data_IF_993638815353
#
_entry.id   IF_993638815353
#
_cell.length_a   1.000
_cell.length_b   1.000
_cell.length_c   1.000
_cell.angle_alpha   90.00
_cell.angle_beta   90.00
_cell.angle_gamma   90.00
#
_symmetry.space_group_name_H-M   'P 1'
#
loop_
_entity.id
_entity.type
_entity.pdbx_description
1 polymer ?
#
# COMPACT_ATOMS: atom_id res chain seq x y z
N UNK A 1 -13.51 53.34 30.21
CA UNK A 1 -13.47 54.13 28.49
C UNK A 1 -13.05 53.52 27.58
N UNK A 2 -14.04 52.48 26.85
CA UNK A 2 -13.62 52.31 25.45
C UNK A 2 -12.33 51.36 25.39
N UNK A 3 -12.73 49.95 24.87
CA UNK A 3 -12.65 49.31 23.16
C UNK A 3 -11.49 48.55 23.02
N UNK A 4 -11.02 47.54 22.75
CA UNK A 4 -11.19 47.01 21.77
C UNK A 4 -10.83 45.49 21.03
N UNK A 5 -12.28 44.85 21.18
CA UNK A 5 -12.28 43.50 20.47
C UNK A 5 -11.53 42.11 21.19
N UNK A 6 -11.30 41.04 21.80
CA UNK A 6 -12.46 39.84 20.56
C UNK A 6 -12.35 38.90 21.00
N UNK A 7 -13.40 37.89 22.28
CA UNK A 7 -14.11 37.52 22.48
C UNK A 7 -14.32 35.91 20.99
N UNK A 8 -14.71 35.05 21.36
CA UNK A 8 -15.16 33.36 21.39
C UNK A 8 -14.31 32.12 21.15
N UNK A 9 -14.40 31.65 22.19
CA UNK A 9 -14.88 30.25 21.88
C UNK A 9 -14.88 29.18 21.05
N UNK A 10 -14.52 28.66 21.28
CA UNK A 10 -14.32 26.93 20.76
C UNK A 10 -15.92 26.48 19.60
N UNK A 11 -15.58 24.81 19.06
CA UNK A 11 -15.75 24.27 18.24
C UNK A 11 -15.86 24.19 16.80
N UNK A 12 -15.35 23.71 15.86
CA UNK A 12 -15.51 22.94 14.95
C UNK A 12 -15.00 23.61 13.30
N UNK A 13 -14.91 23.52 12.46
CA UNK A 13 -14.90 22.78 11.21
C UNK A 13 -13.71 21.85 10.38
N UNK A 14 -13.75 20.72 10.27
CA UNK A 14 -12.57 20.48 9.22
C UNK A 14 -13.22 21.04 7.98
N UNK A 15 -11.69 21.35 7.85
CA UNK A 15 -11.74 21.89 6.26
C UNK A 15 -10.59 21.36 5.37
N UNK A 16 -10.74 20.39 4.33
CA UNK A 16 -10.73 20.35 2.88
C UNK A 16 -8.87 20.72 3.14
N UNK A 17 -7.90 19.37 2.88
CA UNK A 17 -6.95 19.46 2.44
C UNK A 17 -6.39 18.88 1.10
N UNK A 18 -6.66 18.93 -0.18
CA UNK A 18 -5.91 18.30 -1.34
C UNK A 18 -4.06 18.72 -0.87
N UNK A 19 -3.75 18.06 -0.31
CA UNK A 19 -2.05 18.17 -0.34
C UNK A 19 -1.00 16.94 -0.66
N UNK A 20 -1.00 16.71 -1.77
CA UNK A 20 0.21 15.89 -2.49
C UNK A 20 1.06 16.37 -1.34
N UNK A 21 1.81 15.66 -1.02
CA UNK A 21 2.61 15.42 -0.05
C UNK A 21 4.32 15.11 -0.87
N UNK A 22 5.52 15.57 -1.78
CA UNK A 22 6.34 15.63 -1.76
C UNK A 22 7.61 14.55 -1.06
N UNK A 23 8.31 13.40 -1.94
CA UNK A 23 9.07 12.92 -1.31
C UNK A 23 10.27 13.69 -2.03
N UNK A 24 11.51 13.66 -1.33
CA UNK A 24 12.80 14.44 -1.60
C UNK A 24 13.91 13.58 -1.96
N UNK A 25 14.35 13.12 -3.44
CA UNK A 25 15.39 13.14 -3.23
C UNK A 25 15.52 13.18 -5.34
N UNK A 26 17.39 13.37 -5.22
CA UNK A 26 18.02 13.80 -6.17
C UNK A 26 17.71 13.87 -7.48
N UNK A 27 17.09 15.42 -7.81
CA UNK A 27 16.46 16.42 -9.07
C UNK A 27 14.99 15.34 -9.93
N UNK A 28 14.81 14.31 -9.11
CA UNK A 28 13.02 13.90 -9.77
C UNK A 28 12.08 14.01 -8.39
N UNK A 29 11.16 14.71 -8.57
CA UNK A 29 9.79 14.98 -7.52
C UNK A 29 9.25 13.26 -8.10
N UNK A 30 9.17 12.12 -7.25
CA UNK A 30 7.97 11.36 -7.50
C UNK A 30 6.92 11.61 -7.02
N UNK A 31 5.49 11.58 -7.35
CA UNK A 31 4.54 12.53 -6.87
C UNK A 31 3.40 10.80 -6.89
N UNK A 32 2.93 10.34 -5.53
CA UNK A 32 2.48 10.21 -5.58
C UNK A 32 0.65 10.62 -5.44
N UNK A 33 -0.44 9.95 -5.47
CA UNK A 33 -1.98 10.54 -5.18
C UNK A 33 -2.32 10.73 -3.83
N UNK A 34 -1.42 10.00 -2.65
CA UNK A 34 -1.82 10.00 -1.24
C UNK A 34 -0.60 9.68 -0.44
N UNK A 35 0.12 9.85 0.62
CA UNK A 35 0.86 9.20 1.55
C UNK A 35 0.74 10.03 2.89
N UNK A 36 0.84 8.80 3.75
CA UNK A 36 0.28 9.35 5.12
C UNK A 36 1.93 9.23 5.38
N UNK A 37 1.39 9.08 7.04
CA UNK A 37 3.28 9.48 7.98
C UNK A 37 3.53 7.82 8.03
N UNK A 38 4.95 8.22 8.58
CA UNK A 38 5.76 7.51 8.58
C UNK A 38 5.42 5.89 7.89
N UNK A 39 5.85 6.47 6.56
CA UNK A 39 6.05 5.14 5.22
C UNK A 39 7.52 5.37 4.98
N UNK A 40 7.84 4.11 5.12
CA UNK A 40 9.40 4.01 4.94
C UNK A 40 9.42 2.52 3.58
N UNK A 41 10.75 2.98 3.06
CA UNK A 41 11.12 2.16 1.76
C UNK A 41 12.28 1.04 2.92
N UNK A 42 12.45 0.24 2.41
CA UNK A 42 14.03 -0.58 2.11
C UNK A 42 14.24 -0.09 0.96
N UNK A 43 16.10 -0.08 0.40
CA UNK A 43 16.67 -0.49 -0.45
C UNK A 43 15.87 0.09 -1.77
N UNK A 44 16.23 -0.50 -3.02
CA UNK A 44 15.86 0.19 -3.92
C UNK A 44 14.61 -0.75 -4.42
N UNK A 45 13.62 0.23 -4.15
CA UNK A 45 12.32 -0.05 -4.83
C UNK A 45 11.76 0.38 -5.92
N UNK A 46 11.18 -0.05 -6.92
CA UNK A 46 10.65 0.80 -8.08
C UNK A 46 9.33 0.92 -7.98
N UNK A 47 8.90 1.69 -8.64
CA UNK A 47 7.03 2.49 -9.09
C UNK A 47 7.12 3.00 -10.40
N UNK A 48 6.32 2.43 -10.87
CA UNK A 48 5.49 2.89 -12.29
C UNK A 48 4.09 3.58 -11.92
N UNK A 49 4.20 5.06 -12.53
CA UNK A 49 2.98 5.60 -12.75
C UNK A 49 2.83 5.90 -10.95
N UNK A 50 3.64 6.39 -10.34
CA UNK A 50 3.24 6.62 -8.67
C UNK A 50 2.21 7.83 -8.91
N UNK A 51 1.44 8.45 -9.55
CA UNK A 51 0.29 9.41 -9.35
C UNK A 51 -0.80 8.29 -9.49
N UNK A 52 -0.64 6.97 -9.31
CA UNK A 52 -1.75 5.85 -9.40
C UNK A 52 -1.54 5.65 -7.53
N UNK A 53 -0.59 5.81 -6.98
CA UNK A 53 -0.76 5.08 -5.33
C UNK A 53 -1.32 5.86 -4.32
N UNK A 54 -1.95 5.44 -3.17
CA UNK A 54 -2.19 5.64 -2.52
C UNK A 54 -1.62 5.05 -1.26
N UNK A 55 -1.01 5.47 -0.01
CA UNK A 55 -0.25 4.63 0.88
C UNK A 55 -0.91 5.15 2.14
N UNK A 56 -1.47 4.55 2.81
CA UNK A 56 -1.87 4.90 4.20
C UNK A 56 -0.56 5.38 5.33
N UNK A 57 -1.05 5.65 6.63
CA UNK A 57 0.36 5.63 7.60
C UNK A 57 1.15 4.40 8.20
N UNK A 58 2.67 4.15 8.70
CA UNK A 58 2.59 3.55 9.79
C UNK A 58 2.72 2.16 8.41
N UNK A 59 3.27 2.86 7.18
CA UNK A 59 3.53 1.52 5.89
C UNK A 59 5.25 1.33 6.19
N UNK A 60 5.37 -0.03 5.94
CA UNK A 60 6.88 -0.37 5.55
C UNK A 60 6.98 -1.47 4.47
N UNK A 61 8.23 -0.84 3.44
CA UNK A 61 7.97 -1.50 2.45
C UNK A 61 9.55 -2.06 2.05
N UNK A 62 9.89 -3.27 2.05
CA UNK A 62 11.18 -3.87 1.79
C UNK A 62 11.59 -3.48 0.64
N UNK A 63 12.92 -3.82 0.65
CA UNK A 63 14.04 -3.63 -0.31
C UNK A 63 13.25 -4.42 -1.99
N UNK A 64 13.80 -4.18 -2.74
CA UNK A 64 13.19 -4.70 -4.34
C UNK A 64 11.86 -4.53 -4.29
N UNK A 65 11.38 -4.43 -3.87
CA UNK A 65 9.96 -4.17 -4.28
C UNK A 65 9.33 -2.96 -5.91
N UNK A 66 8.47 -3.68 -6.16
CA UNK A 66 8.29 -3.35 -7.85
C UNK A 66 6.66 -3.14 -7.68
N UNK A 67 6.59 -1.68 -8.04
CA UNK A 67 4.74 -1.18 -8.18
C UNK A 67 4.97 -1.12 -9.57
N UNK A 68 3.74 -1.53 -10.20
CA UNK A 68 3.33 -1.08 -11.81
C UNK A 68 2.17 -0.54 -11.76
N UNK A 69 1.62 0.91 -11.06
CA UNK A 69 0.28 1.57 -10.81
C UNK A 69 -0.22 1.86 -12.06
N UNK A 70 -0.63 0.66 -13.24
CA UNK A 70 -1.41 1.24 -14.47
C UNK A 70 -2.93 1.48 -13.98
N UNK A 71 -3.46 1.07 -13.37
CA UNK A 71 -4.29 1.23 -12.18
C UNK A 71 -3.77 1.40 -11.14
N UNK A 72 -5.44 1.90 -10.36
CA UNK A 72 -5.23 2.22 -8.56
C UNK A 72 -4.72 1.10 -7.73
N UNK A 73 -3.52 1.94 -6.97
CA UNK A 73 -2.90 0.50 -5.77
C UNK A 73 -2.99 1.45 -4.66
N UNK A 74 -4.22 0.96 -3.84
CA UNK A 74 -4.12 1.76 -2.29
C UNK A 74 -3.36 0.50 -1.42
N UNK A 75 -2.28 0.81 -0.35
CA UNK A 75 -1.79 0.21 0.79
C UNK A 75 -2.01 0.73 1.87
N UNK A 76 -3.32 -0.12 2.62
CA UNK A 76 -3.76 0.60 4.03
C UNK A 76 -3.13 1.37 4.84
N UNK A 77 -3.36 1.21 5.70
CA UNK A 77 -1.89 2.39 7.10
C UNK A 77 -1.94 0.60 7.91
N UNK A 78 -0.51 1.12 8.63
CA UNK A 78 -0.12 -0.45 9.52
C UNK A 78 0.25 -1.74 8.72
N UNK A 79 0.04 -1.49 7.23
CA UNK A 79 0.89 -2.57 6.50
C UNK A 79 1.87 -3.14 6.31
N UNK A 80 2.60 -3.90 6.58
CA UNK A 80 3.88 -4.47 6.30
C UNK A 80 4.36 -5.10 4.94
N UNK A 81 5.10 -4.56 3.97
CA UNK A 81 5.41 -5.42 2.93
C UNK A 81 6.88 -6.12 2.81
N UNK A 82 7.16 -7.00 2.76
CA UNK A 82 8.74 -7.95 2.50
C UNK A 82 9.13 -7.38 1.30
N UNK A 83 10.72 -7.53 1.47
CA UNK A 83 11.45 -7.49 0.21
C UNK A 83 10.89 -8.19 -0.93
N UNK A 84 11.31 -8.02 -1.85
CA UNK A 84 11.12 -8.59 -3.57
C UNK A 84 9.44 -8.68 -3.53
N UNK A 85 8.58 -7.77 -3.42
CA UNK A 85 7.36 -8.09 -4.07
C UNK A 85 7.18 -7.09 -5.14
N UNK A 86 6.08 -7.42 -5.93
CA UNK A 86 5.92 -7.46 -7.01
C UNK A 86 3.64 -6.90 -7.19
N UNK A 87 4.23 -6.16 -7.41
CA UNK A 87 2.18 -5.40 -7.36
C UNK A 87 2.28 -4.76 -9.01
N UNK A 88 1.03 -5.78 -9.59
CA UNK A 88 1.01 -5.26 -10.85
C UNK A 88 -0.69 -5.14 -10.98
N UNK A 89 -1.08 -3.76 -11.28
CA UNK A 89 -2.64 -3.30 -11.51
C UNK A 89 -3.21 -2.97 -13.23
N UNK A 90 -2.23 -3.93 -14.06
CA UNK A 90 -2.62 -3.93 -15.11
C UNK A 90 -2.18 -5.24 -15.94
N UNK A 91 -2.53 -5.44 -17.25
CA UNK A 91 -1.85 -5.93 -17.95
C UNK A 91 -2.23 -5.53 -19.42
N UNK A 92 -1.35 -7.00 -20.36
CA UNK A 92 -1.88 -6.13 -21.53
C UNK A 92 -2.95 -6.76 -21.93
N UNK A 93 -3.47 -6.81 -23.11
CA UNK A 93 -4.63 -7.30 -23.83
C UNK A 93 -4.69 -8.25 -25.13
N UNK A 94 -4.93 -9.38 -24.29
CA UNK A 94 -4.34 -10.80 -24.92
C UNK A 94 -5.75 -11.45 -25.58
N UNK A 95 -6.83 -11.39 -25.23
CA UNK A 95 -8.25 -12.26 -25.22
C UNK A 95 -9.21 -11.28 -25.66
N UNK A 96 -9.34 -10.66 -26.76
CA UNK A 96 -10.57 -9.83 -27.11
C UNK A 96 -10.70 -10.04 -29.31
N UNK A 97 -12.31 -10.03 -29.18
CA UNK A 97 -12.44 -11.02 -31.05
C UNK A 97 -11.98 -9.69 -31.89
N UNK A 98 -11.15 -8.99 -31.41
CA UNK A 98 -11.18 -8.12 -32.68
C UNK A 98 -9.32 -7.00 -32.02
N UNK A 99 -8.51 -8.14 -31.63
CA UNK A 99 -7.03 -8.02 -31.21
C UNK A 99 -6.54 -7.73 -32.73
N UNK A 100 -5.31 -6.69 -32.91
CA UNK A 100 -4.71 -6.74 -33.83
C UNK A 100 -3.35 -6.99 -33.89
N UNK A 101 -2.52 -7.87 -33.12
CA UNK A 101 -1.38 -7.94 -32.54
C UNK A 101 -1.53 -9.31 -32.25
N UNK A 102 -0.26 -10.26 -31.95
CA UNK A 102 0.06 -11.35 -31.11
C UNK A 102 1.20 -10.82 -30.56
N UNK A 103 1.57 -11.49 -29.26
CA UNK A 103 1.09 -12.33 -28.45
C UNK A 103 -0.02 -10.84 -27.66
N UNK A 104 0.10 -9.87 -27.48
CA UNK A 104 -0.93 -8.53 -27.28
C UNK A 104 -1.26 -7.37 -27.99
N UNK A 105 -2.22 -6.66 -27.81
CA UNK A 105 -2.26 -5.67 -28.64
C UNK A 105 -1.45 -4.33 -27.47
N UNK A 106 -1.36 -2.99 -28.14
CA UNK A 106 -1.03 -1.83 -27.64
C UNK A 106 -2.26 -1.63 -26.36
N UNK A 107 -3.40 -2.77 -26.08
CA UNK A 107 -4.61 -1.80 -25.13
C UNK A 107 -3.86 -2.81 -24.17
N UNK A 108 -4.37 -1.97 -22.99
CA UNK A 108 -4.40 -2.98 -21.08
C UNK A 108 -5.49 -3.01 -20.99
N UNK A 109 -5.50 -4.40 -19.85
CA UNK A 109 -6.35 -4.62 -19.22
C UNK A 109 -5.98 -4.38 -17.84
N UNK A 110 -6.03 -3.29 -17.56
CA UNK A 110 -5.98 -2.27 -15.62
C UNK A 110 -7.22 -2.79 -14.76
N UNK A 111 -6.59 -2.98 -13.78
CA UNK A 111 -7.94 -3.03 -12.75
C UNK A 111 -7.38 -2.82 -11.05
N UNK A 112 -7.73 -2.32 -10.23
CA UNK A 112 -7.23 -1.48 -9.04
C UNK A 112 -6.96 -2.58 -8.22
N UNK A 113 -6.10 -2.70 -7.36
CA UNK A 113 -5.59 -4.05 -6.36
C UNK A 113 -5.66 -2.72 -5.11
N UNK A 114 -6.25 -3.34 -4.40
CA UNK A 114 -6.76 -3.03 -2.95
C UNK A 114 -6.03 -3.57 -1.35
N UNK A 115 -5.15 -3.61 -0.74
CA UNK A 115 -4.48 -3.63 0.65
C UNK A 115 -5.14 -3.20 1.33
N UNK A 116 -5.81 -3.75 2.30
CA UNK A 116 -6.79 -3.02 3.26
C UNK A 116 -5.42 -2.59 4.49
N UNK A 117 -6.07 -2.46 5.84
CA UNK A 117 -5.31 -2.08 6.70
C UNK A 117 -4.64 -3.08 7.69
N UNK A 118 -3.40 -3.29 8.29
CA UNK A 118 -3.06 -4.01 8.90
C UNK A 118 -2.59 -5.55 8.58
N UNK A 119 -2.45 -5.13 7.12
CA UNK A 119 -1.92 -6.59 6.09
C UNK A 119 -0.40 -6.78 6.11
N UNK A 120 0.15 -8.24 6.25
CA UNK A 120 1.72 -8.16 5.90
C UNK A 120 1.48 -9.43 5.23
N UNK A 121 2.43 -8.65 4.14
CA UNK A 121 3.26 -8.86 3.22
C UNK A 121 4.40 -9.61 3.31
N UNK A 122 4.36 -10.69 3.04
CA UNK A 122 6.06 -11.22 3.22
C UNK A 122 6.57 -11.37 1.81
N UNK A 123 8.07 -11.42 1.93
CA UNK A 123 8.72 -11.54 0.98
C UNK A 123 8.80 -12.24 -0.32
N UNK A 124 8.90 -11.85 -1.52
CA UNK A 124 8.56 -12.74 -2.89
C UNK A 124 7.63 -12.90 -2.78
N UNK A 125 6.47 -12.09 -2.66
CA UNK A 125 5.21 -12.04 -3.20
C UNK A 125 4.34 -11.72 -4.30
N UNK A 126 3.97 -12.07 -5.66
CA UNK A 126 3.60 -11.34 -6.20
C UNK A 126 1.93 -11.29 -6.35
N UNK A 127 1.35 -9.79 -6.33
CA UNK A 127 0.20 -9.71 -6.68
C UNK A 127 -0.63 -9.24 -8.47
N UNK A 128 -1.11 -10.12 -8.35
CA UNK A 128 -1.84 -9.68 -9.47
C UNK A 128 -3.16 -8.17 -10.28
N UNK A 129 -3.44 -8.33 -11.18
CA UNK A 129 -4.26 -6.71 -11.27
C UNK A 129 -5.55 -7.46 -10.66
N UNK A 130 -6.65 -6.66 -9.78
CA UNK A 130 -7.87 -7.08 -9.37
C UNK A 130 -7.70 -7.22 -7.82
N UNK A 131 -6.71 -7.93 -7.89
CA UNK A 131 -6.60 -7.76 -6.23
C UNK A 131 -7.03 -7.41 -5.25
N UNK A 132 -7.66 -7.94 -3.98
CA UNK A 132 -8.15 -7.31 -3.00
C UNK A 132 -7.61 -8.01 -1.63
N UNK A 133 -6.93 -7.29 -0.92
CA UNK A 133 -6.88 -8.02 0.43
C UNK A 133 -7.38 -7.21 1.45
N UNK A 134 -7.88 -8.26 2.55
CA UNK A 134 -8.73 -7.86 3.77
C UNK A 134 -8.04 -7.37 5.13
N UNK A 135 -8.60 -6.60 5.33
CA UNK A 135 -7.91 -5.83 6.46
C UNK A 135 -7.18 -7.40 7.69
N UNK A 136 -5.55 -7.36 7.82
CA UNK A 136 -5.43 -7.80 9.08
C UNK A 136 -4.78 -9.61 8.18
N UNK A 137 -5.36 -9.45 6.96
CA UNK A 137 -4.32 -10.66 6.65
C UNK A 137 -3.07 -10.68 6.10
N UNK A 138 -2.77 -11.87 6.44
CA UNK A 138 -0.76 -12.47 6.13
C UNK A 138 -0.77 -13.52 4.84
N UNK A 139 -0.18 -12.99 3.87
CA UNK A 139 0.50 -13.31 2.92
C UNK A 139 1.43 -13.95 3.36
N UNK A 140 2.00 -15.41 2.76
CA UNK A 140 3.11 -16.56 3.16
C UNK A 140 4.05 -16.12 1.95
N UNK A 141 5.38 -16.33 2.07
CA UNK A 141 6.72 -15.68 1.54
C UNK A 141 6.55 -16.87 0.28
N UNK A 142 6.55 -16.19 -0.97
CA UNK A 142 6.41 -16.55 -2.41
C UNK A 142 4.98 -17.02 -3.01
N UNK A 143 4.31 -16.61 -2.13
CA UNK A 143 2.49 -16.52 -2.91
C UNK A 143 2.61 -15.69 -3.93
N UNK A 144 1.29 -15.82 -4.87
CA UNK A 144 0.77 -15.15 -5.51
C UNK A 144 -0.88 -15.21 -5.62
N UNK A 145 -0.89 -13.52 -5.48
CA UNK A 145 -2.88 -13.60 -5.22
C UNK A 145 -3.19 -12.77 -6.77
N UNK A 146 -4.29 -13.22 -6.63
CA UNK A 146 -5.06 -12.94 -7.98
C UNK A 146 -6.59 -13.22 -7.58
N UNK A 147 -7.12 -12.28 -7.10
CA UNK A 147 -8.59 -12.00 -6.51
C UNK A 147 -8.61 -11.69 -5.01
N UNK A 148 -9.82 -12.31 -4.40
CA UNK A 148 -10.41 -11.92 -3.11
C UNK A 148 -9.31 -12.36 -2.35
N UNK A 149 -8.59 -12.12 -0.96
CA UNK A 149 -8.46 -12.51 0.31
C UNK A 149 -9.17 -12.18 0.97
N UNK A 150 -9.98 -13.06 1.84
CA UNK A 150 -10.70 -12.25 3.41
C UNK A 150 -9.97 -11.70 4.31
N UNK A 151 -10.81 -10.69 4.95
CA UNK A 151 -9.75 -10.24 6.64
C UNK A 151 -9.43 -11.65 7.56
N UNK A 152 -8.91 -10.85 7.92
CA UNK A 152 -7.94 -12.20 9.01
C UNK A 152 -7.19 -13.49 8.39
N UNK A 153 -7.84 -13.78 7.39
CA UNK A 153 -6.87 -14.89 6.28
C UNK A 153 -5.48 -15.07 6.29
N UNK A 154 -5.08 -16.04 6.50
CA UNK A 154 -3.65 -16.21 6.43
C UNK A 154 -3.16 -17.60 5.20
N UNK A 155 -2.94 -16.94 3.87
CA UNK A 155 -2.68 -17.89 2.48
C UNK A 155 -0.88 -17.98 2.45
N UNK A 156 -1.01 -19.41 1.76
CA UNK A 156 0.02 -19.30 0.92
C UNK A 156 -0.11 -20.29 -0.44
N UNK A 157 1.31 -20.24 -0.85
CA UNK A 157 0.94 -20.55 -2.21
C UNK A 157 1.13 -19.71 -4.03
N UNK A 158 1.31 -20.44 -4.54
CA UNK A 158 1.16 -19.63 -5.84
C UNK A 158 -0.14 -19.69 -6.20
N UNK A 159 -0.71 -20.74 -5.82
CA UNK A 159 -2.23 -20.34 -5.89
C UNK A 159 -2.68 -20.13 -4.62
N UNK A 160 -2.84 -18.71 -3.99
CA UNK A 160 -3.09 -18.33 -2.86
C UNK A 160 -4.44 -19.31 -2.01
N UNK A 161 -4.18 -19.96 -1.19
CA UNK A 161 -5.15 -20.70 -0.71
C UNK A 161 -5.26 -20.41 1.07
N UNK A 162 -6.51 -20.45 1.83
CA UNK A 162 -6.38 -20.42 3.12
C UNK A 162 -6.04 -21.40 3.71
N UNK A 163 -4.44 -20.98 4.84
CA UNK A 163 -4.45 -22.32 5.59
C UNK A 163 -5.55 -21.79 7.41
N UNK A 164 -5.39 -20.63 7.38
CA UNK A 164 -5.97 -20.65 8.74
C UNK A 164 -6.43 -19.15 8.61
N UNK A 165 -7.39 -18.80 9.73
CA UNK A 165 -7.61 -17.46 10.20
C UNK A 165 -6.67 -17.22 11.77
N UNK A 166 -6.60 -15.86 11.67
CA UNK A 166 -5.80 -15.02 12.59
C UNK A 166 -6.87 -15.14 13.84
N UNK A 167 -6.54 -15.16 14.74
CA UNK A 167 -7.64 -14.61 16.06
C UNK A 167 -8.30 -13.17 15.82
N UNK A 168 -9.42 -13.25 15.79
CA UNK A 168 -10.06 -12.03 14.98
C UNK A 168 -10.38 -10.93 16.21
N UNK A 169 -10.61 -11.76 17.95
CA UNK A 169 -10.95 -11.02 18.88
C UNK A 169 -9.61 -10.67 19.19
N UNK A 170 -8.54 -11.19 19.55
CA UNK A 170 -7.55 -10.54 19.91
C UNK A 170 -6.80 -9.42 18.87
N UNK A 171 -7.32 -9.50 17.82
CA UNK A 171 -6.70 -9.02 16.61
C UNK A 171 -7.54 -7.54 16.45
N UNK A 172 -8.71 -7.77 17.08
CA UNK A 172 -9.65 -6.28 17.32
C UNK A 172 -9.15 -5.33 18.36
N UNK A 173 -8.62 -6.28 19.73
CA UNK A 173 -8.80 -5.38 20.86
C UNK A 173 -6.76 -4.77 20.62
N UNK A 174 -6.30 -4.98 20.13
CA UNK A 174 -5.03 -4.98 19.75
C UNK A 174 -4.88 -3.40 18.71
N UNK A 175 -6.17 -3.44 17.63
CA UNK A 175 -6.40 -2.34 17.05
C UNK A 175 -7.40 -1.06 18.25
N UNK A 176 -8.13 -1.46 18.80
CA UNK A 176 -8.83 -0.64 19.94
C UNK A 176 -7.65 -0.24 20.53
N UNK A 177 -6.59 -0.83 21.14
CA UNK A 177 -5.54 -0.38 21.72
C UNK A 177 -4.82 0.51 21.30
N UNK A 178 -4.68 0.86 20.11
CA UNK A 178 -3.90 1.33 18.99
C UNK A 178 -2.41 1.04 18.91
N UNK A 179 -2.59 -0.71 19.02
CA UNK A 179 -1.64 -1.00 19.17
C UNK A 179 -0.67 -2.05 17.87
N UNK A 180 -0.23 -1.27 16.60
CA UNK A 180 0.03 -1.49 15.55
C UNK A 180 1.37 -1.19 15.47
N UNK A 181 1.98 -2.25 15.18
CA UNK A 181 3.08 -2.55 14.98
C UNK A 181 4.03 -1.23 14.12
N UNK A 182 3.60 -0.73 13.06
CA UNK A 182 4.26 0.45 12.29
C UNK A 182 4.21 1.22 13.87
N UNK A 183 3.51 1.64 14.67
CA UNK A 183 3.11 2.51 15.61
C UNK A 183 4.31 2.38 16.90
N UNK A 184 4.21 0.95 16.78
CA UNK A 184 5.40 0.41 17.82
C UNK A 184 6.96 0.45 17.61
N UNK A 185 6.96 0.86 16.74
CA UNK A 185 8.47 0.88 15.94
C UNK A 185 9.06 2.20 15.85
N UNK A 186 7.80 3.62 16.14
CA UNK A 186 8.47 4.63 15.75
C UNK A 186 9.61 5.15 16.55
N UNK A 187 9.81 4.90 18.14
CA UNK A 187 10.44 4.56 18.82
C UNK A 187 11.64 3.47 18.84
N UNK A 188 12.17 2.77 17.70
CA UNK A 188 12.92 1.71 17.40
C UNK A 188 13.93 1.94 16.28
N UNK A 189 15.09 2.26 16.58
CA UNK A 189 16.18 2.92 15.44
C UNK A 189 16.73 1.77 14.75
N UNK A 190 15.57 0.96 13.73
CA UNK A 190 15.59 0.39 12.97
C UNK A 190 16.71 1.39 11.58
N UNK A 191 18.19 1.16 11.35
CA UNK A 191 18.15 2.14 10.52
C UNK A 191 18.34 1.71 8.98
N UNK A 192 16.74 2.18 8.77
CA UNK A 192 16.45 1.96 7.19
C UNK A 192 17.10 2.95 6.03
N UNK A 193 18.22 2.44 5.48
CA UNK A 193 18.34 3.83 4.27
C UNK A 193 17.43 4.51 4.01
N UNK A 194 17.72 6.20 4.25
CA UNK A 194 17.25 7.05 3.36
C UNK A 194 16.99 7.21 2.25
N UNK A 195 18.19 6.01 1.92
CA UNK A 195 18.36 6.25 -0.23
C UNK A 195 17.25 5.57 -0.30
N UNK A 196 16.46 6.12 -1.06
CA UNK A 196 15.60 5.87 -2.39
C UNK A 196 16.13 6.20 -3.51
N UNK A 197 16.86 5.25 -4.51
CA UNK A 197 17.51 5.38 -5.74
C UNK A 197 15.78 4.74 -6.36
N UNK A 198 14.89 5.72 -6.48
CA UNK A 198 14.35 5.13 -7.39
C UNK A 198 14.74 5.98 -8.99
N UNK A 199 15.00 5.25 -10.01
CA UNK A 199 15.67 5.81 -11.46
C UNK A 199 14.27 6.40 -11.84
#
# INVERSE_FOLDING_TARGET
>A
MRSFLRKIKMIVKYAAYPKLKMIRFGFKFIKVKELGLNVRFGGKSEICNAQNICIGSNVLIGEGCYFNANSLIVIGGGTMIGPHVFCYSGTHNYDSSDLNAVPFDDRYIDSPIIIEDNVWIAGNVSIAPGAHIGRGAVIGMGCTVAGDIPPYAVVIGNKAHIIKYRDAERYEELVKENRIYGDVLAGVGFTFVNKVDLR
#
